data_IF_859997841045
#
_entry.id   IF_859997841045
#
_cell.length_a   1.000
_cell.length_b   1.000
_cell.length_c   1.000
_cell.angle_alpha   90.00
_cell.angle_beta   90.00
_cell.angle_gamma   90.00
#
_symmetry.space_group_name_H-M   'P 1'
#
loop_
_entity.id
_entity.type
_entity.pdbx_description
1 polymer ?
#
# COMPACT_ATOMS: atom_id res chain seq x y z
N UNK A 1 3.17 31.70 -23.45
CA UNK A 1 1.82 30.80 -23.61
C UNK A 1 2.26 29.51 -23.68
N UNK A 2 3.45 28.69 -23.47
CA UNK A 2 3.53 27.10 -23.32
C UNK A 2 3.20 27.35 -22.34
N UNK A 3 3.77 27.23 -21.08
CA UNK A 3 3.98 27.10 -19.21
C UNK A 3 2.39 26.84 -18.89
N UNK A 4 1.22 27.69 -19.51
CA UNK A 4 0.23 27.27 -19.28
C UNK A 4 -0.70 26.36 -19.51
N UNK A 5 -0.37 25.82 -21.19
CA UNK A 5 -0.87 24.81 -21.80
C UNK A 5 -0.46 23.39 -20.77
N UNK A 6 0.62 23.25 -20.84
CA UNK A 6 1.68 22.39 -19.87
C UNK A 6 0.84 21.91 -18.57
N UNK A 7 0.56 22.57 -17.43
CA UNK A 7 -0.10 23.22 -16.26
C UNK A 7 -1.44 22.47 -16.55
N UNK A 8 -2.60 23.22 -17.39
CA UNK A 8 -3.87 22.55 -17.76
C UNK A 8 -3.77 21.01 -18.17
N UNK A 9 -3.08 20.93 -19.31
CA UNK A 9 -2.96 19.27 -19.48
C UNK A 9 -2.45 18.17 -18.07
N UNK A 10 -1.36 18.93 -17.42
CA UNK A 10 -1.16 18.08 -16.38
C UNK A 10 -2.45 18.09 -15.14
N UNK A 11 -3.28 18.85 -15.08
CA UNK A 11 -4.24 19.18 -13.64
C UNK A 11 -5.35 18.62 -14.61
N UNK A 12 -5.61 18.54 -15.96
CA UNK A 12 -6.62 17.51 -16.30
C UNK A 12 -6.28 16.17 -16.74
N UNK A 13 -5.55 15.77 -16.95
CA UNK A 13 -4.55 14.63 -16.28
C UNK A 13 -5.02 13.53 -15.29
N UNK A 14 -4.35 14.30 -13.86
CA UNK A 14 -4.59 14.32 -12.44
C UNK A 14 -6.17 14.35 -12.22
N UNK A 15 -6.79 15.12 -12.94
CA UNK A 15 -8.35 14.90 -12.83
C UNK A 15 -9.25 13.84 -13.22
N UNK A 16 -8.44 13.42 -14.25
CA UNK A 16 -9.33 11.69 -14.80
C UNK A 16 -8.77 10.84 -13.98
N UNK A 17 -7.37 10.39 -13.60
CA UNK A 17 -6.62 9.42 -12.71
C UNK A 17 -7.46 9.29 -11.34
N UNK A 18 -7.48 10.58 -10.75
CA UNK A 18 -8.84 10.54 -9.51
C UNK A 18 -10.14 10.21 -9.72
N UNK A 19 -10.81 10.84 -10.58
CA UNK A 19 -11.97 10.00 -11.18
C UNK A 19 -11.89 8.52 -10.96
N UNK A 20 -10.90 7.97 -11.90
CA UNK A 20 -10.75 6.61 -11.85
C UNK A 20 -10.22 6.24 -11.13
N UNK A 21 -9.52 6.61 -9.74
CA UNK A 21 -9.29 5.70 -8.74
C UNK A 21 -11.07 6.25 -7.71
N UNK A 22 -11.74 7.09 -7.84
CA UNK A 22 -12.84 7.07 -7.14
C UNK A 22 -13.98 6.00 -8.05
N UNK A 23 -14.01 5.77 -8.72
CA UNK A 23 -15.03 4.75 -9.71
C UNK A 23 -14.97 3.51 -10.00
N UNK A 24 -13.22 2.61 -9.19
CA UNK A 24 -12.98 1.90 -9.40
C UNK A 24 -13.07 0.93 -8.43
N UNK A 25 -14.45 0.19 -8.20
CA UNK A 25 -14.18 -0.96 -7.57
C UNK A 25 -12.39 -1.94 -7.61
N UNK A 26 -11.85 -1.81 -6.52
CA UNK A 26 -10.31 -2.21 -6.35
C UNK A 26 -10.34 -3.79 -5.82
N UNK A 27 -10.01 -4.55 -6.05
CA UNK A 27 -9.70 -6.18 -5.52
C UNK A 27 -9.12 -5.95 -4.18
N UNK A 28 -9.70 -6.72 -3.42
CA UNK A 28 -9.06 -6.57 -1.89
C UNK A 28 -7.44 -7.64 -1.94
N UNK A 29 -7.15 -6.70 -1.05
CA UNK A 29 -5.48 -7.05 -0.44
C UNK A 29 -5.88 -7.79 0.90
N UNK A 30 -5.34 -9.58 0.86
CA UNK A 30 -5.82 -10.38 1.98
C UNK A 30 -4.01 -11.08 2.02
N UNK A 31 -4.48 -11.92 3.73
CA UNK A 31 -3.59 -12.67 3.84
C UNK A 31 -4.11 -14.14 4.95
N UNK A 32 -3.59 -14.91 4.76
CA UNK A 32 -3.94 -16.31 5.31
C UNK A 32 -5.85 -15.81 5.69
N UNK A 33 -6.49 -15.23 4.92
CA UNK A 33 -8.08 -14.99 4.99
C UNK A 33 -8.39 -13.83 5.65
N UNK A 34 -7.15 -12.84 6.03
CA UNK A 34 -7.22 -11.45 6.80
C UNK A 34 -7.71 -10.56 5.59
N UNK A 35 -8.35 -9.35 5.45
CA UNK A 35 -8.55 -8.76 4.51
C UNK A 35 -7.62 -7.21 5.47
N UNK A 36 -6.90 -6.80 4.38
CA UNK A 36 -5.83 -5.85 4.46
C UNK A 36 -6.56 -4.53 4.17
N UNK A 37 -6.71 -5.02 2.80
CA UNK A 37 -7.49 -3.78 1.83
C UNK A 37 -8.41 -4.32 1.28
N UNK A 38 -9.47 -2.93 1.35
CA UNK A 38 -10.78 -3.37 0.48
C UNK A 38 -11.45 -2.11 0.17
N UNK A 39 -12.38 -1.98 -1.05
CA UNK A 39 -13.02 -1.01 -1.16
C UNK A 39 -14.52 -1.15 -1.75
N UNK A 40 -15.23 -0.04 -0.67
CA UNK A 40 -16.90 -0.14 -0.71
C UNK A 40 -17.44 1.04 -1.01
N UNK A 41 -18.42 0.67 -1.58
CA UNK A 41 -19.21 1.76 -2.39
C UNK A 41 -19.81 2.84 -0.96
N UNK A 42 -20.09 3.66 -1.49
CA UNK A 42 -20.59 4.99 -0.81
C UNK A 42 -22.04 5.20 -1.34
N UNK A 43 -23.10 4.90 -0.95
CA UNK A 43 -24.19 4.71 -1.52
C UNK A 43 -24.78 6.58 -1.56
N UNK A 44 -24.28 7.09 -1.28
CA UNK A 44 -24.53 8.82 -1.84
C UNK A 44 -23.88 9.27 -2.29
N UNK A 45 -23.01 9.11 -2.61
CA UNK A 45 -22.09 9.30 -3.79
C UNK A 45 -21.84 8.68 -5.16
N UNK A 46 -22.10 7.04 -4.53
CA UNK A 46 -21.62 6.16 -5.76
C UNK A 46 -20.23 6.10 -5.66
N UNK A 47 -19.53 6.48 -5.63
CA UNK A 47 -17.88 6.38 -5.37
C UNK A 47 -17.14 5.25 -4.69
N UNK A 48 -16.17 4.54 -4.78
CA UNK A 48 -15.71 3.69 -4.13
C UNK A 48 -14.69 4.09 -3.00
N UNK A 49 -15.22 3.83 -1.74
CA UNK A 49 -13.82 4.55 -1.03
C UNK A 49 -12.92 2.89 -0.41
N UNK A 50 -12.04 3.36 0.02
CA UNK A 50 -10.78 2.62 0.04
C UNK A 50 -10.31 2.80 1.42
N UNK A 51 -10.21 1.04 2.28
CA UNK A 51 -10.19 0.70 3.62
C UNK A 51 -9.14 -0.35 4.29
N UNK A 52 -8.74 -0.07 5.33
CA UNK A 52 -7.79 -0.77 5.62
C UNK A 52 -7.66 -1.66 7.00
N UNK A 53 -9.11 -2.48 7.40
CA UNK A 53 -9.96 -2.82 8.22
C UNK A 53 -9.40 -3.76 9.31
N UNK A 54 -7.73 -3.97 9.05
CA UNK A 54 -7.11 -5.22 9.84
C UNK A 54 -6.24 -5.19 10.18
N UNK A 55 -5.20 -4.45 11.09
CA UNK A 55 -4.16 -4.42 11.56
C UNK A 55 -3.55 -3.24 10.65
N UNK A 56 -4.08 -1.89 10.58
CA UNK A 56 -3.45 -0.98 9.89
C UNK A 56 -1.72 -0.60 9.56
N UNK A 57 -1.52 -0.43 10.91
CA UNK A 57 -0.28 -0.17 11.63
C UNK A 57 0.44 -0.95 10.83
N UNK A 58 0.20 -2.39 11.49
CA UNK A 58 1.39 -3.17 11.40
C UNK A 58 1.57 -3.49 9.87
N UNK A 59 0.70 -3.02 8.83
CA UNK A 59 0.49 -3.66 7.30
C UNK A 59 0.69 -2.49 6.45
N UNK A 60 0.11 -1.26 7.05
CA UNK A 60 0.48 -0.28 6.18
C UNK A 60 2.20 0.20 5.14
N UNK A 61 2.94 -0.21 5.73
CA UNK A 61 4.61 -0.63 4.96
C UNK A 61 4.82 -1.15 3.78
N UNK A 62 3.97 -2.24 3.60
CA UNK A 62 3.89 -2.81 2.75
C UNK A 62 2.69 -2.84 1.84
N UNK A 63 1.22 -2.86 2.37
CA UNK A 63 0.44 -2.90 1.28
C UNK A 63 0.10 -1.16 0.89
N UNK A 64 0.66 -0.14 1.71
CA UNK A 64 0.27 1.60 1.48
C UNK A 64 -0.89 1.81 1.59
N UNK A 65 -0.95 2.75 0.69
CA UNK A 65 -2.77 3.63 0.60
C UNK A 65 -2.77 3.86 -0.80
N UNK A 66 -4.51 4.28 -0.42
CA UNK A 66 -4.94 4.79 -2.08
C UNK A 66 -5.56 5.70 -1.59
N UNK A 67 -5.03 7.30 -1.78
CA UNK A 67 -5.71 8.19 -1.65
C UNK A 67 -5.81 9.29 -3.23
N UNK A 68 -7.40 9.73 -3.07
CA UNK A 68 -7.54 10.53 -4.40
C UNK A 68 -6.54 12.01 -4.40
N UNK A 69 -5.83 12.59 -3.46
CA UNK A 69 -5.26 13.54 -3.52
C UNK A 69 -4.06 12.97 -3.31
N UNK A 70 -3.25 11.90 -3.11
CA UNK A 70 -1.68 11.69 -2.74
C UNK A 70 -0.87 10.24 -3.16
N UNK A 71 -2.35 10.00 -4.42
CA UNK A 71 -2.06 8.46 -4.78
C UNK A 71 -2.23 7.59 -4.47
N UNK A 72 -1.12 6.52 -5.05
CA UNK A 72 -1.06 5.38 -4.42
C UNK A 72 0.24 4.75 -4.07
N UNK A 73 1.03 4.69 -3.03
CA UNK A 73 1.77 3.86 -2.69
C UNK A 73 1.98 2.09 -2.61
N UNK A 74 3.21 1.61 -2.55
CA UNK A 74 3.54 -0.10 -2.03
C UNK A 74 3.13 -0.71 -3.12
N UNK A 75 2.14 -1.91 -2.34
CA UNK A 75 1.18 -2.84 -3.00
C UNK A 75 0.19 -2.39 -3.92
N UNK A 76 -0.50 -1.60 -3.41
CA UNK A 76 -1.41 -0.43 -3.78
C UNK A 76 -1.29 -0.03 -5.61
N UNK A 77 0.19 0.70 -5.47
CA UNK A 77 0.90 0.92 -6.42
C UNK A 77 1.35 0.28 -7.79
N UNK A 78 2.11 -1.01 -7.08
CA UNK A 78 2.77 -2.30 -7.78
C UNK A 78 1.86 -3.24 -8.35
N UNK A 79 0.79 -3.00 -7.54
CA UNK A 79 -0.72 -3.87 -8.06
C UNK A 79 -1.99 -3.32 -8.16
N UNK A 80 -1.54 -2.02 -9.11
CA UNK A 80 -2.56 -1.38 -9.46
C UNK A 80 -3.77 -1.98 -10.54
N UNK A 81 -2.52 -2.69 -11.41
CA UNK A 81 -3.03 -3.17 -13.15
C UNK A 81 -4.10 -4.60 -12.31
N UNK A 82 -3.62 -5.12 -11.50
CA UNK A 82 -4.46 -6.42 -11.11
C UNK A 82 -5.40 -5.92 -9.78
N UNK A 83 -5.48 -4.88 -9.77
CA UNK A 83 -6.56 -4.71 -8.26
C UNK A 83 -8.16 -3.72 -9.20
N UNK A 84 -7.47 -3.42 -10.14
CA UNK A 84 -8.37 -2.66 -11.23
C UNK A 84 -8.86 -3.44 -12.19
N UNK A 85 -8.03 -4.61 -12.23
CA UNK A 85 -8.90 -5.42 -13.30
C UNK A 85 -8.06 -4.96 -14.57
N UNK A 86 -7.23 -4.23 -14.90
CA UNK A 86 -6.73 -4.02 -15.56
C UNK A 86 -5.05 -4.48 -16.66
N UNK A 87 -4.93 -5.79 -15.61
CA UNK A 87 -3.61 -6.60 -16.14
C UNK A 87 -4.19 -7.53 -17.60
N UNK A 88 -4.72 -7.45 -18.01
CA UNK A 88 -5.30 -8.11 -19.35
C UNK A 88 -5.26 -7.01 -20.51
N UNK A 89 -4.60 -7.50 -21.59
CA UNK A 89 -5.03 -6.36 -23.10
C UNK A 89 -6.13 -7.09 -23.52
N UNK A 90 -7.26 -8.16 -23.17
CA UNK A 90 -8.14 -8.30 -23.69
C UNK A 90 -9.41 -7.81 -22.63
N UNK A 91 -9.02 -7.44 -21.68
CA UNK A 91 -9.86 -6.51 -20.54
C UNK A 91 -10.14 -5.48 -20.99
N UNK A 92 -8.89 -4.42 -21.31
CA UNK A 92 -9.47 -3.23 -22.07
C UNK A 92 -9.74 -3.05 -23.27
N UNK A 93 -10.11 -4.20 -24.08
CA UNK A 93 -11.63 -4.31 -25.58
C UNK A 93 -12.62 -4.67 -24.52
N UNK A 94 -12.96 -5.09 -23.77
CA UNK A 94 -14.33 -5.79 -22.77
C UNK A 94 -14.94 -4.67 -22.37
N UNK A 95 -13.83 -3.78 -21.42
CA UNK A 95 -14.41 -2.84 -20.81
C UNK A 95 -15.29 -1.43 -21.54
N UNK A 96 -15.11 -1.32 -22.92
CA UNK A 96 -15.99 -0.02 -23.34
C UNK A 96 -17.14 -0.42 -23.59
N UNK A 97 -18.08 -1.67 -22.67
CA UNK A 97 -19.15 -1.62 -22.81
C UNK A 97 -19.79 -2.83 -21.85
N UNK A 98 -19.19 -2.97 -20.58
CA UNK A 98 -19.65 -3.42 -19.46
C UNK A 98 -19.38 -3.06 -18.62
N UNK A 99 -20.59 -2.74 -17.20
CA UNK A 99 -21.30 -2.90 -16.00
C UNK A 99 -20.30 -2.11 -15.34
N UNK A 100 -20.47 -0.32 -15.02
CA UNK A 100 -20.39 0.17 -13.47
C UNK A 100 -20.30 -0.63 -12.41
N UNK A 101 -18.95 -1.21 -12.12
CA UNK A 101 -19.17 -1.80 -10.79
C UNK A 101 -18.06 -3.49 -10.47
N UNK A 102 -17.72 -3.71 -11.66
CA UNK A 102 -16.67 -4.93 -11.74
C UNK A 102 -15.55 -4.72 -10.53
N UNK A 103 -15.83 -5.48 -9.73
CA UNK A 103 -14.15 -5.76 -8.77
C UNK A 103 -13.18 -6.01 -9.56
N UNK A 104 -11.97 -5.40 -9.38
CA UNK A 104 -10.60 -5.69 -9.68
C UNK A 104 -10.00 -7.39 -8.85
N UNK A 105 -9.08 -7.64 -9.40
CA UNK A 105 -8.54 -8.77 -8.79
C UNK A 105 -8.21 -8.77 -7.33
N UNK A 106 -8.51 -9.91 -6.80
CA UNK A 106 -7.81 -9.82 -5.09
C UNK A 106 -6.12 -10.53 -5.24
N UNK A 107 -5.65 -9.65 -4.70
CA UNK A 107 -4.04 -10.17 -4.09
C UNK A 107 -3.71 -10.51 -2.97
N UNK A 108 -3.13 -12.33 -3.20
CA UNK A 108 -3.44 -12.86 -1.79
C UNK A 108 -1.99 -12.67 -1.49
N UNK A 109 -1.48 -12.45 -0.24
CA UNK A 109 0.35 -12.63 0.56
C UNK A 109 0.35 -13.43 0.74
N UNK A 110 1.38 -14.03 1.33
CA UNK A 110 2.25 -14.87 2.23
C UNK A 110 2.67 -14.40 3.33
N UNK A 111 2.39 -13.47 3.85
CA UNK A 111 2.50 -13.10 5.10
C UNK A 111 1.56 -14.20 6.11
N UNK A 112 1.87 -13.88 7.22
CA UNK A 112 1.18 -14.59 8.21
C UNK A 112 0.62 -13.83 9.71
N UNK A 113 -0.75 -13.32 9.38
CA UNK A 113 -0.97 -11.88 10.13
C UNK A 113 -0.43 -11.87 11.52
N UNK A 114 -0.93 -13.32 12.42
CA UNK A 114 -0.21 -13.31 13.40
C UNK A 114 1.12 -12.98 13.97
N UNK A 115 2.10 -13.44 12.85
CA UNK A 115 3.59 -13.24 13.03
C UNK A 115 3.61 -11.87 12.69
N UNK A 116 3.22 -11.60 11.82
CA UNK A 116 3.34 -10.19 11.18
C UNK A 116 2.78 -9.04 12.30
N UNK A 117 1.75 -9.38 13.18
CA UNK A 117 1.47 -8.16 14.40
C UNK A 117 2.25 -8.46 15.18
N UNK A 118 2.82 -9.63 15.64
CA UNK A 118 3.71 -10.10 16.82
C UNK A 118 5.46 -9.16 16.19
N UNK A 119 5.79 -9.60 14.87
CA UNK A 119 7.04 -8.65 14.90
C UNK A 119 6.66 -7.28 14.98
N UNK A 120 5.68 -6.66 14.05
CA UNK A 120 5.43 -5.23 14.26
C UNK A 120 5.18 -4.59 15.81
N UNK A 121 4.94 -5.45 16.78
CA UNK A 121 4.54 -5.14 18.23
C UNK A 121 5.96 -5.23 18.68
N UNK A 122 7.05 -5.86 18.40
CA UNK A 122 7.98 -6.11 19.14
C UNK A 122 9.33 -4.92 18.80
N UNK A 123 9.00 -4.00 17.54
CA UNK A 123 9.14 -2.41 17.43
C UNK A 123 8.75 -1.57 18.22
N UNK A 124 7.36 -1.87 17.33
CA UNK A 124 6.72 -0.34 18.07
C UNK A 124 6.73 -0.02 19.46
N UNK A 125 6.54 -1.26 20.01
CA UNK A 125 6.26 -1.10 21.61
C UNK A 125 7.68 -0.40 22.79
N UNK A 126 8.43 -0.71 22.44
CA UNK A 126 9.63 0.20 22.93
C UNK A 126 10.03 1.08 22.03
N UNK A 127 9.37 1.61 21.02
CA UNK A 127 9.80 2.69 20.07
C UNK A 127 10.83 2.83 19.46
N UNK A 128 11.34 1.39 19.12
CA UNK A 128 12.56 1.11 18.15
C UNK A 128 12.03 1.67 16.32
N UNK A 129 13.26 2.29 15.63
CA UNK A 129 12.89 2.26 14.08
C UNK A 129 13.76 1.36 13.93
N UNK A 130 13.25 0.57 12.79
CA UNK A 130 13.61 -0.37 12.50
C UNK A 130 12.77 -1.50 11.37
N UNK A 131 13.56 -2.92 10.99
CA UNK A 131 12.45 -3.77 10.38
C UNK A 131 12.62 -4.92 11.11
N UNK A 132 11.70 -5.90 10.97
CA UNK A 132 12.09 -7.57 11.26
C UNK A 132 11.61 -8.34 9.85
N UNK A 133 12.24 -9.32 9.30
CA UNK A 133 11.95 -10.24 8.24
C UNK A 133 12.05 -11.20 8.09
N UNK A 134 10.70 -11.83 7.96
CA UNK A 134 10.59 -13.39 8.43
C UNK A 134 10.54 -14.14 7.44
N UNK A 135 11.16 -15.70 6.88
CA UNK A 135 11.53 -16.32 5.02
C UNK A 135 11.52 -17.22 5.71
N UNK A 136 10.31 -18.05 4.99
CA UNK A 136 10.42 -19.46 5.05
C UNK A 136 11.75 -20.49 4.25
N UNK A 137 12.75 -20.78 4.70
CA UNK A 137 13.82 -21.06 3.77
C UNK A 137 13.59 -22.19 3.16
N UNK A 138 12.52 -23.06 3.11
CA UNK A 138 12.40 -24.15 2.33
C UNK A 138 12.06 -23.36 0.80
N UNK A 139 11.19 -22.44 0.94
CA UNK A 139 10.28 -22.16 -0.13
C UNK A 139 10.36 -20.77 -0.51
N UNK A 140 10.85 -19.55 0.41
CA UNK A 140 11.30 -17.97 -0.09
C UNK A 140 10.24 -17.14 0.21
N UNK A 141 9.31 -17.96 0.75
CA UNK A 141 7.79 -17.33 1.15
C UNK A 141 8.41 -16.45 2.67
N UNK A 142 7.62 -15.23 2.44
CA UNK A 142 7.89 -13.72 2.83
C UNK A 142 6.36 -14.05 4.05
N UNK A 143 7.45 -14.20 5.19
CA UNK A 143 5.84 -14.64 6.31
C UNK A 143 5.79 -13.68 7.38
N UNK A 144 6.42 -12.51 7.33
CA UNK A 144 6.44 -11.06 8.29
C UNK A 144 7.78 -10.42 7.71
N UNK A 145 7.00 -8.84 7.22
CA UNK A 145 7.70 -7.73 6.70
C UNK A 145 7.77 -6.65 7.52
N UNK A 146 7.73 -6.69 9.53
CA UNK A 146 7.20 -5.40 9.83
C UNK A 146 8.51 -4.50 9.79
N UNK A 147 7.64 -3.20 10.05
CA UNK A 147 8.53 -1.68 9.95
C UNK A 147 8.43 -0.72 10.52
N UNK A 148 9.08 0.22 11.58
CA UNK A 148 8.33 0.96 11.90
C UNK A 148 9.79 2.01 12.06
N UNK A 149 9.14 3.52 12.22
CA UNK A 149 7.78 3.69 12.41
C UNK A 149 6.73 3.36 11.26
N UNK A 150 5.58 3.08 10.99
CA UNK A 150 4.68 3.10 10.64
C UNK A 150 3.61 4.35 10.48
N UNK A 151 2.53 4.08 9.77
CA UNK A 151 1.25 5.21 9.83
C UNK A 151 -0.28 4.18 9.61
N UNK A 152 -1.28 5.27 9.71
CA UNK A 152 -2.36 4.48 9.43
C UNK A 152 -3.03 5.16 8.20
N UNK A 153 -2.87 3.83 7.02
CA UNK A 153 -3.00 4.07 5.90
C UNK A 153 -5.04 4.89 5.45
N UNK A 154 -5.77 4.38 6.47
CA UNK A 154 -7.44 5.01 6.70
C UNK A 154 -7.18 6.64 7.03
N UNK A 155 -6.16 7.20 7.54
CA UNK A 155 -5.88 8.77 7.48
C UNK A 155 -5.56 9.42 6.30
N UNK A 156 -4.87 8.51 5.66
CA UNK A 156 -4.80 9.36 3.85
C UNK A 156 -5.66 8.86 3.01
N UNK A 157 -6.27 7.44 3.12
CA UNK A 157 -7.61 7.78 2.41
C UNK A 157 -8.73 8.48 2.22
N UNK A 158 -8.88 8.70 3.53
CA UNK A 158 -9.84 9.18 3.96
C UNK A 158 -9.96 10.60 3.10
N UNK A 159 -10.49 11.53 2.56
CA UNK A 159 -10.67 12.82 2.16
C UNK A 159 -10.40 13.32 2.91
N UNK A 160 -10.92 13.96 4.22
CA UNK A 160 -11.27 14.59 5.27
C UNK A 160 -10.34 14.64 5.61
N UNK A 161 -9.47 13.86 6.34
CA UNK A 161 -8.23 13.63 6.82
C UNK A 161 -6.88 13.34 6.13
N UNK A 162 -7.06 13.62 4.95
CA UNK A 162 -5.73 13.21 3.86
C UNK A 162 -4.22 13.90 4.33
N UNK A 163 -4.92 15.19 4.48
CA UNK A 163 -4.29 16.46 4.13
C UNK A 163 -3.01 16.12 5.63
N UNK A 164 -3.74 16.04 6.81
CA UNK A 164 -3.47 16.43 8.11
C UNK A 164 -2.81 14.96 8.38
N UNK A 165 -3.14 13.93 8.03
CA UNK A 165 -2.42 12.52 8.59
C UNK A 165 -1.11 12.45 7.39
N UNK A 166 -0.92 13.28 5.82
CA UNK A 166 0.10 13.34 5.15
C UNK A 166 1.30 14.28 5.84
N UNK A 167 0.53 15.25 6.39
CA UNK A 167 1.57 15.92 6.85
C UNK A 167 2.68 15.52 7.96
N UNK A 168 1.73 14.43 8.69
CA UNK A 168 1.89 14.17 9.99
C UNK A 168 3.21 13.26 9.76
N UNK A 169 2.92 12.13 8.55
CA UNK A 169 4.12 11.03 7.97
C UNK A 169 5.08 11.64 7.29
N UNK A 170 4.86 12.64 6.64
CA UNK A 170 5.88 12.90 5.92
C UNK A 170 6.73 14.51 6.57
N UNK A 171 6.41 14.87 7.54
CA UNK A 171 7.15 15.72 8.74
C UNK A 171 7.93 15.03 9.86
N UNK A 172 7.26 13.64 9.94
CA UNK A 172 8.81 12.50 10.70
C UNK A 172 10.22 12.11 9.94
N UNK A 173 10.62 13.16 10.89
CA UNK A 173 12.33 12.68 10.11
C UNK A 173 12.63 10.55 10.13
N UNK A 174 11.70 10.03 11.07
CA UNK A 174 12.33 8.88 10.94
C UNK A 174 11.25 8.16 9.54
N UNK A 175 10.38 8.50 9.05
CA UNK A 175 10.17 7.80 7.19
C UNK A 175 9.01 7.30 7.60
N UNK A 176 7.99 7.07 8.47
CA UNK A 176 6.87 6.66 8.35
C UNK A 176 6.30 5.88 7.15
N UNK A 177 6.53 6.31 5.91
CA UNK A 177 5.88 6.19 4.55
C UNK A 177 6.69 4.93 3.93
N UNK A 178 8.07 4.86 4.22
CA UNK A 178 8.88 3.88 3.76
C UNK A 178 8.94 2.81 4.62
N UNK A 179 9.38 1.49 3.66
CA UNK A 179 9.11 0.28 3.97
C UNK A 179 10.72 0.14 4.48
N UNK A 180 10.86 0.22 5.54
CA UNK A 180 12.75 0.12 6.25
C UNK A 180 13.59 -1.28 6.20
N UNK A 181 12.01 -2.16 5.72
CA UNK A 181 12.67 -3.71 5.79
C UNK A 181 12.90 -3.74 4.34
N UNK A 182 12.51 -3.27 3.02
CA UNK A 182 12.84 -3.61 1.47
C UNK A 182 13.43 -2.24 0.99
N UNK A 183 13.34 -0.91 1.72
CA UNK A 183 13.66 0.40 0.77
C UNK A 183 15.25 0.79 1.66
N UNK A 184 14.91 0.36 2.72
CA UNK A 184 16.16 1.08 3.40
C UNK A 184 17.43 0.32 3.45
N UNK A 185 18.63 0.99 3.46
CA UNK A 185 19.74 0.30 3.44
C UNK A 185 20.48 0.64 4.53
N UNK A 186 20.98 -0.32 5.84
CA UNK A 186 21.49 -0.51 6.74
C UNK A 186 23.08 -0.65 7.10
N UNK A 187 23.90 -0.05 7.39
CA UNK A 187 24.73 -1.29 7.38
C UNK A 187 24.65 -2.18 8.56
N UNK A 188 25.80 -3.64 7.71
CA UNK A 188 25.33 -4.76 7.91
C UNK A 188 26.19 -5.19 9.76
N UNK A 189 26.69 -4.66 10.10
CA UNK A 189 27.37 -4.61 11.30
C UNK A 189 27.89 -5.97 11.48
N UNK A 190 27.48 -6.61 12.88
CA UNK A 190 27.96 -7.81 13.29
C UNK A 190 27.32 -8.71 12.23
N UNK A 191 26.44 -8.60 11.73
CA UNK A 191 25.56 -9.48 10.85
C UNK A 191 26.43 -10.19 9.63
N UNK A 192 27.49 -8.96 9.09
CA UNK A 192 28.28 -9.49 8.44
C UNK A 192 29.57 -10.76 8.58
N UNK A 193 29.71 -10.86 10.03
CA UNK A 193 30.27 -12.34 10.17
C UNK A 193 29.58 -13.55 10.05
N UNK A 194 28.70 -13.70 9.78
CA UNK A 194 27.82 -14.63 9.19
C UNK A 194 28.65 -14.78 8.06
N UNK A 195 28.78 -14.31 7.10
CA UNK A 195 29.30 -14.17 5.28
C UNK A 195 30.91 -14.32 5.68
N UNK A 196 31.58 -13.89 6.77
CA UNK A 196 33.26 -13.99 7.26
C UNK A 196 33.35 -15.18 8.00
N UNK A 197 32.53 -15.88 8.60
CA UNK A 197 32.98 -17.48 8.98
C UNK A 197 32.41 -18.54 8.08
N UNK A 198 31.69 -18.12 7.03
CA UNK A 198 31.43 -18.63 5.82
C UNK A 198 32.42 -18.85 4.43
N UNK A 199 33.44 -18.11 4.90
CA UNK A 199 34.14 -17.87 3.78
C UNK A 199 35.53 -18.61 3.88
#
# INVERSE_FOLDING_TARGET
QGMREDEYAQNQHNSRILMDLKRTNRGDIVTGGTVLAQSHRDEETGFYQRTYPNMPWSFAPIVGFVSDQFGTSQLEATHNGDLTGDSGTASRFLRTGLEDGKKGDTVDLTLDPNLQAFSYDQLAKPGFDGAVVAVRASTGEVLSMASTPSFDPNGIANPATAEGAWAEATGNPANPLLNHAAQEQLPPGSIFKIITTAA
#
